data_IF_953657613827
#
_entry.id   IF_953657613827
#
_cell.length_a   1.000
_cell.length_b   1.000
_cell.length_c   1.000
_cell.angle_alpha   90.00
_cell.angle_beta   90.00
_cell.angle_gamma   90.00
#
_symmetry.space_group_name_H-M   'P 1'
#
loop_
_entity.id
_entity.type
_entity.pdbx_description
1 polymer ?
#
# COMPACT_ATOMS: atom_id res chain seq x y z
N UNK A 1 -21.28 -21.56 -19.34
CA UNK A 1 -21.47 -20.97 -18.54
C UNK A 1 -22.13 -20.58 -17.84
N UNK A 2 -22.12 -21.01 -16.09
CA UNK A 2 -23.50 -20.35 -15.45
C UNK A 2 -23.46 -18.62 -15.48
N UNK A 3 -24.84 -18.00 -15.60
CA UNK A 3 -24.98 -16.76 -15.53
C UNK A 3 -25.30 -16.24 -14.53
N UNK A 4 -25.92 -17.15 -13.66
CA UNK A 4 -25.93 -16.24 -12.08
C UNK A 4 -25.20 -16.79 -10.65
N UNK A 5 -24.85 -15.97 -10.13
CA UNK A 5 -24.14 -16.25 -8.55
C UNK A 5 -25.02 -15.42 -7.77
N UNK A 6 -25.24 -17.02 -6.33
CA UNK A 6 -25.45 -16.61 -4.98
C UNK A 6 -24.53 -15.40 -4.55
N UNK A 7 -25.54 -14.67 -3.39
CA UNK A 7 -24.31 -13.74 -2.72
C UNK A 7 -22.96 -14.58 -2.08
N UNK A 8 -23.36 -15.85 -1.74
CA UNK A 8 -22.95 -16.71 -1.08
C UNK A 8 -21.29 -17.24 -1.89
N UNK A 9 -21.72 -17.26 -3.16
CA UNK A 9 -20.63 -17.59 -4.31
C UNK A 9 -20.20 -15.99 -4.71
N UNK A 10 -20.80 -15.27 -4.65
CA UNK A 10 -20.08 -13.88 -4.78
C UNK A 10 -19.12 -13.19 -4.16
N UNK A 11 -19.69 -13.19 -2.87
CA UNK A 11 -18.64 -13.21 -1.11
C UNK A 11 -17.58 -13.83 -1.35
N UNK A 12 -17.69 -15.36 -1.61
CA UNK A 12 -16.53 -16.25 -1.89
C UNK A 12 -15.19 -15.67 -3.13
N UNK A 13 -16.05 -15.68 -3.82
CA UNK A 13 -15.01 -14.95 -4.93
C UNK A 13 -14.51 -13.33 -4.86
N UNK A 14 -15.08 -12.92 -3.79
CA UNK A 14 -14.66 -11.65 -3.64
C UNK A 14 -13.38 -11.56 -2.78
N UNK A 15 -13.20 -12.51 -1.58
CA UNK A 15 -12.46 -12.42 -0.58
C UNK A 15 -11.20 -13.45 -0.70
N UNK A 16 -11.48 -14.47 -2.04
CA UNK A 16 -10.34 -14.97 -2.66
C UNK A 16 -9.85 -14.11 -3.57
N UNK A 17 -10.45 -13.58 -4.28
CA UNK A 17 -9.69 -12.25 -4.91
C UNK A 17 -8.94 -11.37 -4.40
N UNK A 18 -9.48 -10.82 -3.15
CA UNK A 18 -9.07 -10.08 -2.31
C UNK A 18 -7.55 -11.06 -1.38
N UNK A 19 -7.27 -12.36 -1.40
CA UNK A 19 -5.98 -13.09 -1.64
C UNK A 19 -6.10 -13.31 -0.23
N UNK A 20 -7.85 -14.00 0.61
CA UNK A 20 -7.76 -14.75 1.57
C UNK A 20 -7.60 -16.19 1.56
N UNK A 21 -7.87 -16.62 0.21
CA UNK A 21 -7.93 -17.85 0.12
C UNK A 21 -6.52 -18.34 0.19
N UNK A 22 -5.21 -17.41 0.03
CA UNK A 22 -3.72 -18.11 -0.51
C UNK A 22 -3.44 -18.98 1.14
N UNK A 23 -2.78 -19.83 1.22
CA UNK A 23 -2.00 -20.31 2.58
C UNK A 23 -1.44 -19.12 2.92
N UNK A 24 -0.77 -18.41 4.18
CA UNK A 24 0.24 -17.60 4.62
C UNK A 24 1.48 -18.50 4.29
N UNK A 25 2.39 -17.59 4.24
CA UNK A 25 4.26 -18.11 4.13
C UNK A 25 4.16 -19.10 5.56
N UNK A 26 4.88 -19.94 5.26
CA UNK A 26 5.09 -20.86 6.76
C UNK A 26 6.86 -20.37 6.63
N UNK A 27 7.81 -19.64 6.09
CA UNK A 27 8.99 -19.03 6.26
C UNK A 27 9.38 -17.77 6.23
N UNK A 28 10.57 -17.02 6.56
CA UNK A 28 10.46 -15.79 6.41
C UNK A 28 9.81 -14.69 5.44
N UNK A 29 8.99 -13.92 6.15
CA UNK A 29 8.39 -12.96 5.33
C UNK A 29 9.62 -12.03 4.44
N UNK A 30 9.17 -11.54 3.28
CA UNK A 30 9.73 -10.67 2.52
C UNK A 30 9.57 -9.80 1.65
N UNK A 31 10.13 -8.87 1.24
CA UNK A 31 9.51 -8.24 -0.59
C UNK A 31 8.96 -8.80 -1.12
N UNK A 32 9.00 -9.99 -1.88
CA UNK A 32 8.59 -10.86 -2.77
C UNK A 32 6.87 -11.11 -2.32
N UNK A 33 6.80 -11.27 -1.05
CA UNK A 33 5.42 -11.67 -0.17
C UNK A 33 4.69 -10.19 -0.30
N UNK A 34 5.07 -9.42 -0.06
CA UNK A 34 4.84 -8.05 0.11
C UNK A 34 3.89 -7.60 -1.42
N UNK A 35 4.99 -7.64 -2.90
CA UNK A 35 4.59 -7.51 -4.07
C UNK A 35 3.49 -8.27 -4.36
N UNK A 36 3.63 -9.32 -3.81
CA UNK A 36 2.33 -10.95 -4.48
C UNK A 36 0.67 -10.27 -3.80
N UNK A 37 0.96 -9.40 -2.33
CA UNK A 37 0.09 -8.77 -1.84
C UNK A 37 -0.51 -7.65 -2.18
N UNK A 38 0.37 -6.47 -2.91
CA UNK A 38 -0.07 -5.93 -3.89
C UNK A 38 -0.55 -5.98 -5.14
N UNK A 39 0.12 -6.89 -5.64
CA UNK A 39 -0.24 -7.29 -6.89
C UNK A 39 -1.79 -7.99 -7.04
N UNK A 40 -2.26 -8.45 -5.84
CA UNK A 40 -3.98 -9.09 -5.73
C UNK A 40 -4.69 -7.65 -5.59
N UNK A 41 -4.41 -6.74 -4.16
CA UNK A 41 -5.14 -5.61 -4.09
C UNK A 41 -4.89 -4.64 -4.78
N UNK A 42 -4.18 -4.50 -5.47
CA UNK A 42 -3.81 -3.29 -6.81
C UNK A 42 -3.32 -2.14 -5.37
N UNK A 43 -3.96 -1.59 -4.07
CA UNK A 43 -2.94 -0.43 -3.44
C UNK A 43 -2.99 -0.78 -1.64
N UNK A 44 -2.72 -0.21 -1.00
CA UNK A 44 -2.79 -0.12 -0.15
C UNK A 44 -3.15 1.22 0.36
N UNK A 45 -4.46 1.14 1.36
CA UNK A 45 -4.74 3.00 1.31
C UNK A 45 -4.16 3.65 2.76
N UNK A 46 -3.32 4.44 2.79
CA UNK A 46 -2.87 5.19 3.66
C UNK A 46 -3.90 5.80 4.83
N UNK A 47 -3.83 5.75 6.36
CA UNK A 47 -4.45 6.34 7.19
C UNK A 47 -3.94 6.85 7.91
N UNK A 48 -4.44 7.89 8.93
CA UNK A 48 -4.12 8.35 10.18
C UNK A 48 -4.65 7.60 11.13
N UNK A 49 -4.67 6.89 11.34
CA UNK A 49 -6.07 5.90 12.16
C UNK A 49 -4.48 5.06 12.92
N UNK A 50 -4.13 4.79 13.89
CA UNK A 50 -2.97 4.56 14.66
C UNK A 50 -3.15 3.58 16.26
N UNK A 51 -4.56 3.32 16.03
CA UNK A 51 -4.95 3.14 17.73
C UNK A 51 -4.08 1.67 18.30
N UNK A 52 -4.07 0.89 17.37
CA UNK A 52 -3.18 -0.41 17.90
C UNK A 52 -1.56 -0.39 17.29
N UNK A 53 -1.54 -0.31 15.97
CA UNK A 53 -0.69 -0.26 14.68
C UNK A 53 -0.78 1.14 13.59
N UNK A 54 -0.03 0.68 12.64
CA UNK A 54 -0.67 1.91 11.35
C UNK A 54 -2.08 0.95 10.53
N UNK A 55 -2.84 1.50 10.14
CA UNK A 55 -3.98 1.19 9.36
C UNK A 55 -3.27 -0.06 8.14
N UNK A 56 -2.37 0.82 7.76
CA UNK A 56 -1.83 0.12 6.44
C UNK A 56 -1.03 -1.25 6.75
N UNK A 57 -0.49 -1.12 8.08
CA UNK A 57 0.27 -2.61 8.18
C UNK A 57 -0.98 -3.82 8.59
N UNK A 58 -2.39 -3.28 8.97
CA UNK A 58 -3.23 -4.52 9.29
C UNK A 58 -3.42 -5.68 8.38
N UNK A 59 -4.12 -5.02 6.88
CA UNK A 59 -4.24 -5.82 5.57
C UNK A 59 -3.21 -6.89 4.90
N UNK A 60 -1.64 -6.40 5.16
CA UNK A 60 -0.38 -7.17 5.22
C UNK A 60 -0.69 -7.88 6.51
N UNK A 61 -0.83 -8.05 7.87
CA UNK A 61 -0.83 -8.53 8.85
C UNK A 61 -2.25 -9.87 8.49
N UNK A 62 -2.84 -9.47 7.97
CA UNK A 62 -4.27 -10.26 7.56
C UNK A 62 -4.00 -11.67 6.80
N UNK A 63 -3.13 -11.28 5.69
CA UNK A 63 -2.41 -12.24 4.11
C UNK A 63 -1.00 -12.85 5.11
N UNK A 64 -0.45 -11.58 5.22
CA UNK A 64 0.72 -12.55 5.73
C UNK A 64 1.51 -13.36 7.04
N UNK A 65 0.70 -12.97 8.10
CA UNK A 65 0.57 -13.11 9.33
C UNK A 65 1.96 -11.94 9.68
N UNK A 66 2.36 -12.65 11.10
CA UNK A 66 3.99 -11.96 11.19
C UNK A 66 4.60 -11.19 10.43
N UNK A 67 4.94 -10.44 10.21
CA UNK A 67 6.18 -9.88 9.02
C UNK A 67 6.69 -8.44 9.55
N UNK A 68 8.27 -8.17 8.90
CA UNK A 68 8.64 -7.49 9.65
C UNK A 68 8.06 -6.14 9.18
N UNK A 69 7.76 -4.74 10.53
CA UNK A 69 7.09 -3.92 10.55
C UNK A 69 8.07 -2.83 9.50
N UNK A 70 8.91 -2.78 9.19
CA UNK A 70 9.54 -1.98 7.89
C UNK A 70 9.19 -2.32 6.52
N UNK A 71 8.53 -3.43 6.31
CA UNK A 71 7.79 -3.77 4.69
C UNK A 71 7.68 -3.06 3.44
N UNK A 72 6.84 -2.47 4.35
CA UNK A 72 6.52 -1.49 3.35
C UNK A 72 7.35 0.19 3.49
N UNK A 73 8.24 0.57 4.41
CA UNK A 73 8.76 1.29 4.43
C UNK A 73 10.35 1.34 4.00
N UNK A 74 10.64 -0.10 4.01
CA UNK A 74 11.70 -0.43 2.98
C UNK A 74 11.76 -0.94 1.38
N UNK A 75 10.53 -0.91 1.22
CA UNK A 75 10.22 -1.01 -0.23
C UNK A 75 9.31 0.06 -0.83
N UNK A 76 9.04 1.45 -0.11
CA UNK A 76 9.39 2.48 -0.58
C UNK A 76 10.65 2.80 -0.24
N UNK A 77 11.99 2.91 0.27
CA UNK A 77 12.72 3.52 0.71
C UNK A 77 13.63 3.12 -1.02
N UNK A 78 13.66 1.67 -1.32
CA UNK A 78 14.00 0.93 -2.49
C UNK A 78 13.22 1.31 -3.62
N UNK A 79 12.18 2.20 -3.81
CA UNK A 79 11.69 2.74 -4.78
C UNK A 79 10.86 1.56 -5.77
N UNK A 80 10.61 0.82 -5.13
CA UNK A 80 9.68 -0.32 -5.47
C UNK A 80 8.02 0.03 -4.95
N UNK A 81 7.89 0.84 -4.32
CA UNK A 81 6.55 1.60 -4.02
C UNK A 81 6.54 3.14 -3.97
N UNK A 82 5.45 3.99 -4.15
CA UNK A 82 5.23 5.16 -4.50
C UNK A 82 4.03 5.29 -3.44
N UNK A 83 4.09 6.61 -3.40
CA UNK A 83 2.48 7.74 -2.08
C UNK A 83 1.61 8.19 -3.41
N UNK A 84 0.82 7.98 -3.94
CA UNK A 84 0.14 8.75 -4.59
C UNK A 84 -1.39 8.78 -3.77
N UNK A 85 -2.40 9.90 -4.41
CA UNK A 85 -3.70 9.90 -4.10
C UNK A 85 -4.26 9.14 -5.60
N UNK A 86 -4.82 8.01 -5.68
CA UNK A 86 -5.62 7.31 -6.69
C UNK A 86 -7.35 7.36 -6.50
N UNK A 87 -7.98 7.17 -5.46
CA UNK A 87 -9.12 7.44 -4.71
C UNK A 87 -8.79 8.25 -3.45
N UNK A 88 -8.19 7.81 -3.06
CA UNK A 88 -7.23 8.64 -1.36
C UNK A 88 -5.79 8.26 -1.73
N UNK A 89 -5.29 8.74 -0.25
CA UNK A 89 -3.23 8.62 -0.10
C UNK A 89 -3.54 6.97 -0.09
N UNK A 90 -2.78 6.55 -1.01
CA UNK A 90 -2.19 5.10 -1.05
C UNK A 90 -0.81 4.63 -1.40
N UNK A 91 -0.41 3.41 -0.64
CA UNK A 91 0.99 2.78 -1.12
C UNK A 91 0.81 2.41 -2.38
N UNK A 92 1.31 1.97 -3.93
CA UNK A 92 1.22 1.45 -4.99
C UNK A 92 2.50 1.13 -5.55
N UNK A 93 2.42 0.42 -6.63
CA UNK A 93 3.73 -0.39 -6.90
C UNK A 93 4.29 0.66 -7.65
N UNK A 94 5.59 1.09 -8.21
CA UNK A 94 5.83 1.86 -9.01
C UNK A 94 5.76 1.44 -10.89
N UNK A 95 5.27 0.09 -10.77
CA UNK A 95 4.81 -0.47 -12.11
C UNK A 95 3.78 0.59 -12.66
N UNK A 96 2.72 0.56 -11.74
CA UNK A 96 1.41 1.05 -11.63
C UNK A 96 1.21 2.92 -12.11
N UNK A 97 2.72 3.37 -12.26
CA UNK A 97 2.86 4.50 -12.22
C UNK A 97 2.28 5.39 -13.74
N UNK A 98 2.60 4.29 -14.80
CA UNK A 98 1.75 5.14 -16.37
C UNK A 98 -0.17 4.59 -16.26
N UNK A 99 -0.03 3.74 -14.97
CA UNK A 99 -2.17 3.90 -15.01
C UNK A 99 -2.25 5.51 -14.79
N UNK A 100 -1.53 5.42 -13.75
CA UNK A 100 -1.86 6.93 -12.85
C UNK A 100 -1.11 8.50 -13.52
N UNK A 101 0.17 8.21 -14.33
CA UNK A 101 0.52 8.96 -14.54
C UNK A 101 0.00 10.52 -15.34
N UNK A 102 -1.33 10.06 -16.05
CA UNK A 102 -2.28 11.06 -16.55
C UNK A 102 -2.61 12.36 -15.87
N UNK A 103 -2.97 11.78 -14.44
CA UNK A 103 -3.34 12.39 -13.33
C UNK A 103 -2.61 13.15 -12.53
N UNK A 104 -1.66 13.07 -12.42
CA UNK A 104 -0.23 13.41 -12.02
C UNK A 104 -0.02 15.10 -12.08
N UNK A 105 -0.16 15.25 -13.30
CA UNK A 105 0.42 16.80 -13.92
C UNK A 105 -1.02 17.58 -12.98
N UNK A 106 -1.92 17.17 -12.61
CA UNK A 106 -3.15 18.11 -12.12
C UNK A 106 -2.98 18.02 -10.72
N UNK A 107 -2.11 17.01 -9.97
CA UNK A 107 -2.06 16.91 -8.19
C UNK A 107 -0.84 17.70 -7.88
N UNK A 108 -1.09 19.32 -7.69
CA UNK A 108 -0.56 19.99 -7.15
C UNK A 108 -0.46 19.64 -5.55
N UNK A 109 -0.66 17.95 -4.82
CA UNK A 109 -0.56 17.47 -3.53
C UNK A 109 1.12 18.19 -3.14
N UNK A 110 1.00 19.21 -2.26
CA UNK A 110 2.95 20.04 -1.53
C UNK A 110 3.01 19.40 -0.43
N UNK A 111 4.76 19.50 0.50
CA UNK A 111 5.32 18.33 1.31
C UNK A 111 4.92 18.49 2.15
N UNK A 112 4.64 17.71 2.77
CA UNK A 112 3.87 17.14 4.37
C UNK A 112 4.77 17.34 5.56
N UNK A 113 5.07 18.08 5.62
CA UNK A 113 5.92 18.59 6.98
C UNK A 113 5.31 19.87 7.63
N UNK A 114 4.02 19.51 8.69
CA UNK A 114 3.84 20.08 10.28
C UNK A 114 3.62 21.32 9.99
N UNK A 115 2.29 21.66 10.59
CA UNK A 115 1.57 22.23 11.60
C UNK A 115 0.51 23.30 11.39
N UNK A 116 -0.08 23.92 11.59
CA UNK A 116 -1.50 24.57 11.28
C UNK A 116 -2.38 24.54 10.07
N UNK A 117 -3.93 23.91 10.24
CA UNK A 117 -4.51 23.96 9.08
C UNK A 117 -4.27 22.62 8.19
N UNK A 118 -4.46 21.86 8.45
CA UNK A 118 -4.44 20.64 7.23
C UNK A 118 -4.55 21.09 5.97
N UNK A 119 -3.17 20.64 5.40
CA UNK A 119 -3.51 21.22 3.74
C UNK A 119 -2.39 20.59 3.02
N UNK A 120 -2.22 20.10 1.75
CA UNK A 120 -1.94 19.03 0.77
C UNK A 120 -0.56 18.30 0.56
N UNK A 121 -0.14 17.24 0.26
CA UNK A 121 1.12 16.26 0.25
C UNK A 121 2.09 16.25 -0.89
N UNK A 122 3.19 16.76 -0.87
CA UNK A 122 3.45 16.51 -2.31
C UNK A 122 4.88 15.91 -1.85
N UNK A 123 4.77 14.72 -3.01
CA UNK A 123 5.95 14.22 -3.17
C UNK A 123 6.79 14.68 -4.38
N UNK A 124 8.21 15.00 -3.79
CA UNK A 124 8.97 15.33 -5.49
C UNK A 124 9.44 14.57 -6.22
N UNK A 125 9.52 14.86 -7.44
CA UNK A 125 9.94 13.71 -8.30
C UNK A 125 11.14 12.87 -8.26
N UNK A 126 11.38 11.21 -7.69
CA UNK A 126 12.39 10.86 -7.55
C UNK A 126 13.55 10.94 -7.43
N UNK A 127 14.28 11.22 -5.80
CA UNK A 127 15.71 11.36 -5.71
C UNK A 127 16.01 10.12 -4.62
N UNK A 128 17.17 9.93 -5.04
CA UNK A 128 17.54 8.70 -3.89
C UNK A 128 17.42 8.96 -2.68
N UNK A 129 17.27 8.31 -1.74
CA UNK A 129 17.19 8.33 -0.36
C UNK A 129 17.90 8.48 0.79
N UNK A 130 18.72 9.33 1.13
CA UNK A 130 20.11 9.78 1.89
C UNK A 130 19.08 9.22 3.51
N UNK A 131 20.07 7.74 4.13
CA UNK A 131 20.31 7.82 5.41
C UNK A 131 20.61 8.92 6.26
N UNK A 132 19.76 9.42 7.35
CA UNK A 132 20.32 10.00 8.31
C UNK A 132 19.21 9.78 9.81
N UNK A 133 19.89 9.03 10.74
CA UNK A 133 19.43 8.70 11.91
C UNK A 133 18.10 10.12 12.81
N UNK A 134 17.35 10.01 13.42
CA UNK A 134 17.74 10.27 14.86
C UNK A 134 16.50 10.07 15.83
N UNK A 135 17.61 8.97 16.80
CA UNK A 135 16.75 8.13 17.64
C UNK A 135 16.00 10.12 18.76
N UNK A 136 14.97 9.68 19.19
CA UNK A 136 15.14 10.20 20.82
C UNK A 136 13.87 9.24 20.93
#
# INVERSE_FOLDING_TARGET
MPTDLSLAHARRIALAAQGFADPRPTGRVDRRHLRRVLDQMGIIQIDSVNVLVRSQELPLFARLGPHPRSLIADATAAGELFEYSVHEASHLSTEHHHLHRWRMPRSRWSTCSGRDRWPPCVAPPISPVSTTSLSA
#
